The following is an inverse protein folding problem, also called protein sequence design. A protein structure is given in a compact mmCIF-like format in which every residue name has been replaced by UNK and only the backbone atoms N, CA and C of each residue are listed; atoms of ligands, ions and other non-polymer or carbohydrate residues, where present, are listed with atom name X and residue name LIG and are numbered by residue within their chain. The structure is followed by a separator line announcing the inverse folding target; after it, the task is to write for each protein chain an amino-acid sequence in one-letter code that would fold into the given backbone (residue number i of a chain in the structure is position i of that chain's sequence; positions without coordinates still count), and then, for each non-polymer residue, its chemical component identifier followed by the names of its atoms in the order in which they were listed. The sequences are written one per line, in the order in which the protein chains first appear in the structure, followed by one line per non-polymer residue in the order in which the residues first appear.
data_IF_260225599342
#
_entry.id   IF_260225599342
#
_cell.length_a   1.000
_cell.length_b   1.000
_cell.length_c   1.000
_cell.angle_alpha   90.00
_cell.angle_beta   90.00
_cell.angle_gamma   90.00
#
_symmetry.space_group_name_H-M   'P 1'
#
loop_
_entity.id
_entity.type
_entity.pdbx_description
1 polymer ?
#
# COMPACT_ATOMS: atom_id res chain seq x y z
N UNK A 1 -49.14 -49.34 -50.79
CA UNK A 1 -48.92 -50.79 -49.70
C UNK A 1 -47.53 -50.29 -48.81
N UNK A 2 -47.54 -50.00 -47.36
CA UNK A 2 -46.44 -49.52 -46.69
C UNK A 2 -45.64 -51.27 -46.54
N UNK A 3 -44.42 -50.69 -46.75
CA UNK A 3 -43.28 -51.89 -45.71
C UNK A 3 -42.32 -51.29 -45.02
N UNK A 4 -42.90 -51.29 -43.80
CA UNK A 4 -41.54 -50.48 -42.71
C UNK A 4 -40.09 -51.35 -42.63
N UNK A 5 -39.22 -50.66 -42.78
CA UNK A 5 -37.78 -51.13 -42.28
C UNK A 5 -37.63 -50.88 -40.87
N UNK A 6 -37.72 -51.67 -40.77
CA UNK A 6 -37.08 -51.95 -38.61
C UNK A 6 -35.54 -52.07 -38.61
N UNK A 7 -34.83 -50.77 -37.90
CA UNK A 7 -33.45 -50.49 -37.78
C UNK A 7 -33.49 -51.31 -36.07
N UNK A 8 -32.46 -52.06 -36.41
CA UNK A 8 -31.71 -52.56 -34.78
C UNK A 8 -31.62 -51.71 -33.95
N UNK A 9 -31.46 -52.06 -32.58
CA UNK A 9 -31.41 -51.37 -31.65
C UNK A 9 -29.88 -51.49 -31.10
N UNK A 10 -29.14 -50.45 -30.87
CA UNK A 10 -27.55 -50.77 -30.26
C UNK A 10 -27.99 -50.90 -28.45
N UNK A 11 -27.00 -51.59 -28.02
CA UNK A 11 -27.10 -51.92 -26.47
C UNK A 11 -26.62 -50.75 -25.63
N UNK A 12 -27.60 -50.75 -25.12
CA UNK A 12 -26.91 -49.59 -23.59
C UNK A 12 -26.08 -50.16 -22.70
N UNK A 13 -25.27 -49.67 -22.95
CA UNK A 13 -24.50 -49.73 -21.46
C UNK A 13 -24.84 -49.14 -20.08
N UNK A 14 -24.91 -49.97 -19.24
CA UNK A 14 -25.17 -48.99 -18.07
C UNK A 14 -23.98 -48.39 -17.49
N UNK A 15 -23.72 -47.27 -16.82
CA UNK A 15 -22.56 -46.63 -16.27
C UNK A 15 -22.47 -47.41 -15.04
N UNK A 16 -21.62 -47.71 -14.43
CA UNK A 16 -21.24 -47.79 -13.19
C UNK A 16 -20.93 -46.82 -12.30
N UNK A 17 -21.19 -46.70 -11.04
CA UNK A 17 -21.07 -45.70 -10.03
C UNK A 17 -19.52 -45.99 -9.17
N UNK A 18 -19.07 -44.70 -8.66
CA UNK A 18 -18.10 -45.07 -8.24
C UNK A 18 -16.42 -45.00 -7.97
N UNK A 19 -16.20 -43.69 -9.72
CA UNK A 19 -14.96 -43.15 -9.56
C UNK A 19 -15.40 -41.57 -9.58
N UNK A 20 -15.27 -41.17 -8.09
CA UNK A 20 -14.72 -40.31 -7.47
C UNK A 20 -13.50 -39.98 -8.07
N UNK A 21 -13.25 -39.19 -8.75
CA UNK A 21 -12.11 -38.51 -9.21
C UNK A 21 -11.32 -37.67 -7.91
N UNK A 22 -10.15 -37.95 -7.45
CA UNK A 22 -9.70 -37.59 -6.07
C UNK A 22 -9.57 -35.72 -6.71
N UNK A 23 -10.25 -35.24 -5.83
CA UNK A 23 -10.72 -33.63 -5.97
C UNK A 23 -9.04 -33.45 -5.82
N UNK A 24 -8.40 -32.49 -6.65
CA UNK A 24 -7.14 -32.20 -6.71
C UNK A 24 -7.04 -31.51 -5.39
N UNK A 25 -5.95 -31.79 -4.20
CA UNK A 25 -5.85 -30.95 -2.94
C UNK A 25 -5.62 -29.51 -3.42
N UNK A 26 -6.59 -28.79 -3.55
CA UNK A 26 -6.45 -27.15 -3.65
C UNK A 26 -5.64 -27.08 -3.02
N UNK A 27 -4.56 -26.49 -3.36
CA UNK A 27 -3.35 -25.90 -2.09
C UNK A 27 -4.06 -25.43 -1.25
N UNK A 28 -4.14 -25.04 -0.13
CA UNK A 28 -4.46 -23.95 0.90
C UNK A 28 -3.71 -22.46 0.19
N UNK A 29 -4.17 -21.61 -0.36
CA UNK A 29 -3.61 -20.28 -0.45
C UNK A 29 -2.74 -19.93 1.12
N UNK A 30 -1.43 -19.24 1.30
CA UNK A 30 -0.81 -18.82 2.35
C UNK A 30 -2.17 -18.39 3.50
N UNK A 31 -1.87 -18.13 4.61
CA UNK A 31 -2.80 -17.31 5.50
C UNK A 31 -2.31 -15.71 5.16
N UNK A 32 -3.12 -14.84 5.11
CA UNK A 32 -2.90 -13.34 4.61
C UNK A 32 -3.45 -12.47 6.02
N UNK A 33 -3.83 -13.10 6.82
CA UNK A 33 -4.63 -12.01 8.05
C UNK A 33 -4.01 -13.18 9.33
N UNK A 34 -4.20 -12.16 10.43
CA UNK A 34 -4.49 -12.69 11.86
C UNK A 34 -6.04 -12.61 12.73
N UNK A 35 -6.59 -13.75 12.15
CA UNK A 35 -8.45 -13.03 12.88
C UNK A 35 -8.37 -12.09 13.71
N UNK A 36 -9.14 -11.30 13.75
CA UNK A 36 -9.62 -10.27 14.30
C UNK A 36 -10.00 -10.78 15.77
N UNK A 37 -10.56 -11.84 15.77
CA UNK A 37 -11.36 -12.93 16.80
C UNK A 37 -10.37 -13.81 18.06
N UNK A 38 -9.71 -14.78 16.83
CA UNK A 38 -8.96 -15.72 17.62
C UNK A 38 -7.34 -15.35 17.71
N UNK A 39 -6.72 -14.27 17.02
CA UNK A 39 -5.57 -13.54 16.33
C UNK A 39 -4.68 -14.54 15.98
N UNK A 40 -5.40 -16.01 15.87
CA UNK A 40 -4.85 -17.26 14.79
C UNK A 40 -4.86 -16.85 13.16
N UNK A 41 -3.26 -16.54 12.46
CA UNK A 41 -3.21 -16.68 10.90
C UNK A 41 -4.54 -17.38 10.56
N UNK A 42 -5.09 -16.85 9.72
CA UNK A 42 -6.27 -17.19 8.84
C UNK A 42 -6.35 -17.27 7.14
N UNK A 43 -6.24 -17.77 6.47
CA UNK A 43 -6.59 -17.37 4.68
C UNK A 43 -7.41 -16.71 4.09
N UNK A 44 -7.44 -15.93 3.58
CA UNK A 44 -8.55 -15.39 3.21
C UNK A 44 -10.00 -15.91 2.62
N UNK A 45 -9.95 -16.92 2.08
CA UNK A 45 -11.01 -17.98 1.82
C UNK A 45 -11.61 -18.55 2.62
N UNK A 46 -11.01 -18.92 4.14
CA UNK A 46 -11.64 -19.65 5.23
C UNK A 46 -12.36 -18.70 5.88
N UNK A 47 -11.32 -17.26 5.73
CA UNK A 47 -12.32 -16.08 6.53
C UNK A 47 -13.40 -15.49 6.23
N UNK A 48 -13.64 -15.33 5.03
CA UNK A 48 -14.47 -15.74 3.61
C UNK A 48 -15.30 -16.40 4.19
N UNK A 49 -15.59 -17.54 4.62
CA UNK A 49 -16.64 -18.63 4.63
C UNK A 49 -16.79 -18.51 5.94
N UNK A 50 -16.05 -18.39 6.79
CA UNK A 50 -16.27 -18.39 8.03
C UNK A 50 -17.45 -17.03 8.63
N UNK A 51 -17.17 -16.04 7.79
CA UNK A 51 -18.09 -14.87 8.02
C UNK A 51 -19.57 -15.35 7.26
N UNK A 52 -19.24 -16.62 5.97
CA UNK A 52 -20.99 -16.50 5.30
C UNK A 52 -21.67 -17.15 6.50
N UNK A 53 -20.61 -18.99 6.65
CA UNK A 53 -21.45 -19.60 7.82
C UNK A 53 -21.63 -19.44 8.88
N UNK A 54 -22.58 -18.48 9.33
CA UNK A 54 -22.99 -17.55 11.04
C UNK A 54 -21.79 -17.44 11.47
N UNK A 55 -20.56 -16.22 11.24
CA UNK A 55 -20.23 -15.35 11.92
C UNK A 55 -20.00 -15.56 13.47
N UNK A 56 -18.79 -16.09 14.30
CA UNK A 56 -18.88 -15.59 15.73
C UNK A 56 -19.54 -14.51 16.20
N UNK A 57 -20.23 -14.28 17.27
CA UNK A 57 -20.99 -13.31 18.17
C UNK A 57 -20.23 -11.94 17.91
N UNK A 58 -18.55 -12.31 17.55
CA UNK A 58 -17.44 -11.21 18.27
C UNK A 58 -17.39 -10.91 16.94
N UNK A 59 -17.76 -11.19 15.73
CA UNK A 59 -16.51 -11.23 14.68
C UNK A 59 -17.67 -9.63 13.87
N UNK A 60 -16.92 -8.62 13.79
CA UNK A 60 -17.72 -7.21 13.00
C UNK A 60 -17.67 -7.52 11.71
N UNK A 61 -17.15 -8.17 10.89
CA UNK A 61 -16.63 -8.25 9.19
C UNK A 61 -17.58 -9.17 8.85
N UNK A 62 -18.59 -8.40 7.78
CA UNK A 62 -19.68 -9.14 6.66
C UNK A 62 -18.22 -9.73 5.79
N UNK A 63 -18.94 -10.61 4.84
CA UNK A 63 -18.64 -10.84 4.03
C UNK A 63 -18.01 -9.73 2.10
N UNK A 64 -18.73 -9.11 2.12
CA UNK A 64 -18.69 -7.81 1.32
C UNK A 64 -17.83 -6.69 1.48
N UNK A 65 -17.17 -6.70 3.22
CA UNK A 65 -16.10 -5.75 4.23
C UNK A 65 -14.96 -6.65 3.76
N UNK A 66 -14.66 -7.96 4.01
CA UNK A 66 -13.77 -9.21 3.72
C UNK A 66 -12.97 -8.94 1.89
N UNK A 67 -14.38 -9.25 1.61
CA UNK A 67 -13.73 -9.06 -0.22
C UNK A 67 -13.41 -7.99 -0.32
N UNK A 68 -13.97 -6.77 -0.10
CA UNK A 68 -13.39 -5.07 -0.49
C UNK A 68 -11.83 -5.03 0.28
N UNK A 69 -11.38 -5.81 1.85
CA UNK A 69 -10.10 -6.29 2.13
C UNK A 69 -9.40 -7.10 0.82
N UNK A 70 -9.74 -8.05 1.04
CA UNK A 70 -8.63 -9.37 0.01
C UNK A 70 -8.70 -8.16 -1.46
N UNK A 71 -9.55 -7.85 -2.35
CA UNK A 71 -9.25 -6.98 -3.15
C UNK A 71 -7.81 -5.83 -3.52
N UNK A 72 -8.30 -5.25 -2.32
CA UNK A 72 -7.47 -3.95 -1.76
C UNK A 72 -5.69 -4.58 -1.87
N UNK A 73 -5.58 -5.79 -1.23
CA UNK A 73 -4.12 -6.35 -1.10
C UNK A 73 -3.88 -6.91 -2.66
N UNK A 74 -4.46 -7.31 -2.97
CA UNK A 74 -4.05 -7.31 -4.91
C UNK A 74 -2.99 -5.96 -5.21
N UNK A 75 -2.22 -6.51 -5.09
CA UNK A 75 -0.82 -5.85 -5.78
C UNK A 75 -1.04 -5.14 -7.13
N UNK A 76 -0.83 -3.77 -7.13
CA UNK A 76 -0.82 -2.83 -8.71
C UNK A 76 -0.18 -3.53 -9.42
N UNK A 77 -0.62 -3.82 -10.80
CA UNK A 77 -0.23 -4.58 -11.68
C UNK A 77 1.06 -3.74 -11.96
N UNK A 78 1.02 -2.42 -12.31
CA UNK A 78 1.91 -1.54 -12.67
C UNK A 78 2.93 -1.60 -11.85
N UNK A 79 3.21 -1.78 -10.30
CA UNK A 79 4.12 -2.19 -9.61
C UNK A 79 4.44 -3.48 -9.37
N UNK A 80 3.67 -4.10 -9.82
CA UNK A 80 4.42 -5.72 -10.15
C UNK A 80 5.76 -6.07 -11.12
N UNK A 81 5.07 -5.40 -12.00
CA UNK A 81 5.73 -5.19 -13.37
C UNK A 81 7.16 -4.39 -12.72
N UNK A 82 6.94 -3.70 -12.35
CA UNK A 82 8.56 -2.86 -12.05
C UNK A 82 9.17 -3.27 -10.88
N UNK A 83 8.43 -4.23 -10.16
CA UNK A 83 8.91 -5.00 -9.24
C UNK A 83 9.81 -6.31 -9.84
N UNK A 84 9.30 -7.25 -10.82
CA UNK A 84 9.59 -8.30 -12.07
C UNK A 84 11.14 -8.09 -12.61
N UNK A 85 11.04 -6.33 -13.39
CA UNK A 85 11.71 -5.60 -14.00
C UNK A 85 13.30 -5.70 -13.18
N UNK A 86 12.79 -4.78 -11.88
CA UNK A 86 13.89 -4.37 -10.80
C UNK A 86 14.60 -5.75 -11.15
N UNK A 87 14.31 -6.79 -10.49
CA UNK A 87 14.84 -7.90 -9.94
C UNK A 87 15.63 -9.12 -10.91
N UNK A 88 15.03 -8.92 -12.35
CA UNK A 88 15.90 -9.01 -13.28
C UNK A 88 17.28 -8.23 -13.85
N UNK A 89 17.24 -7.08 -13.64
CA UNK A 89 17.94 -6.10 -13.44
C UNK A 89 19.14 -6.01 -11.52
N UNK A 90 18.82 -7.36 -11.10
CA UNK A 90 19.74 -6.89 -9.59
C UNK A 90 19.22 -5.82 -8.33
N UNK A 91 18.24 -4.85 -9.39
CA UNK A 91 17.98 -3.19 -8.61
C UNK A 91 16.77 -3.45 -7.55
N UNK A 92 16.28 -3.09 -6.17
CA UNK A 92 15.60 -2.64 -5.54
C UNK A 92 14.45 -1.71 -5.80
N UNK A 93 13.56 -2.22 -5.36
CA UNK A 93 12.42 -1.10 -5.70
C UNK A 93 11.81 -0.55 -4.73
N UNK A 94 12.36 0.81 -4.25
CA UNK A 94 11.77 1.62 -2.57
C UNK A 94 10.53 2.21 -3.23
N UNK A 95 9.79 2.07 -2.41
CA UNK A 95 8.43 3.25 -2.38
C UNK A 95 8.93 4.46 -1.82
N UNK A 96 8.12 5.50 -2.40
CA UNK A 96 8.19 7.25 -1.30
C UNK A 96 8.07 6.98 -0.16
N UNK A 97 6.63 6.20 0.19
CA UNK A 97 6.26 5.82 2.11
C UNK A 97 8.01 5.20 2.59
N UNK A 98 8.50 4.78 1.68
CA UNK A 98 9.56 4.06 2.34
C UNK A 98 10.93 5.15 2.97
N UNK A 99 10.78 6.30 2.28
CA UNK A 99 11.56 7.32 2.35
C UNK A 99 11.32 8.16 3.59
N UNK A 100 10.06 8.43 3.61
CA UNK A 100 9.30 9.54 4.74
C UNK A 100 9.22 8.83 6.28
N UNK A 101 9.46 7.33 6.37
CA UNK A 101 9.23 6.81 7.25
C UNK A 101 10.51 6.35 8.34
N UNK A 102 10.26 5.38 9.18
CA UNK A 102 11.70 4.94 9.59
C UNK A 102 12.36 4.09 9.10
N UNK A 103 13.65 4.58 8.63
CA UNK A 103 14.85 3.50 7.77
C UNK A 103 14.68 2.14 7.94
N UNK A 104 14.81 1.45 9.40
CA UNK A 104 14.91 0.27 10.03
C UNK A 104 13.62 -0.21 9.34
N UNK A 105 12.03 -0.02 9.61
CA UNK A 105 10.73 0.26 8.99
C UNK A 105 11.02 -0.77 7.60
N UNK A 106 11.38 0.11 6.91
CA UNK A 106 11.23 0.33 5.48
C UNK A 106 12.20 -0.92 5.12
N UNK A 107 13.40 -1.33 5.65
CA UNK A 107 14.25 -2.05 5.67
C UNK A 107 13.90 -3.78 5.98
N UNK A 108 13.08 -3.70 6.92
CA UNK A 108 12.27 -4.70 7.57
C UNK A 108 11.15 -5.57 6.72
N UNK A 109 10.36 -4.16 6.22
CA UNK A 109 9.38 -4.52 4.94
C UNK A 109 9.95 -5.40 3.57
N UNK A 110 11.69 -4.84 3.26
CA UNK A 110 12.39 -5.09 2.28
C UNK A 110 12.52 -6.75 2.60
N UNK A 111 13.63 -6.79 3.70
CA UNK A 111 14.20 -8.21 3.29
C UNK A 111 13.20 -9.72 4.19
N UNK A 112 12.12 -8.54 5.27
CA UNK A 112 11.40 -10.17 6.55
C UNK A 112 9.82 -9.85 5.31
N UNK A 113 9.54 -9.20 4.87
CA UNK A 113 8.10 -9.37 4.06
C UNK A 113 7.08 -8.15 5.48
N UNK A 114 6.03 -8.44 5.13
CA UNK A 114 5.23 -7.96 6.03
C UNK A 114 4.60 -8.97 6.91
N UNK A 115 4.21 -8.63 8.16
CA UNK A 115 3.73 -9.19 9.06
C UNK A 115 2.58 -9.57 9.37
N UNK A 116 1.64 -10.76 9.58
CA UNK A 116 0.47 -10.76 8.90
C UNK A 116 -0.50 -10.03 10.26
N UNK A 117 -1.30 -8.94 9.15
CA UNK A 117 -2.19 -7.96 10.44
C UNK A 117 -3.64 -8.32 10.44
N UNK A 118 -4.72 -8.07 11.15
CA UNK A 118 -5.68 -7.99 11.23
C UNK A 118 -6.27 -7.26 10.41
N UNK A 119 -7.80 -7.96 9.97
CA UNK A 119 -9.23 -7.11 8.73
C UNK A 119 -9.16 -5.52 9.51
N UNK A 120 -9.26 -5.57 10.95
CA UNK A 120 -9.60 -4.19 11.70
C UNK A 120 -7.99 -3.07 10.81
N UNK A 121 -6.81 -3.59 11.15
CA UNK A 121 -6.31 -2.97 10.34
C UNK A 121 -5.70 -2.83 8.66
N UNK A 122 -6.68 -3.67 8.38
CA UNK A 122 -6.74 -3.20 6.71
C UNK A 122 -7.71 -2.48 6.43
N UNK A 123 -8.95 -2.51 7.20
CA UNK A 123 -10.37 -1.12 6.87
C UNK A 123 -9.39 0.21 6.67
N UNK A 124 -8.61 0.47 7.62
CA UNK A 124 -8.18 2.11 7.72
C UNK A 124 -7.44 2.35 5.90
N UNK A 125 -6.70 1.07 5.53
CA UNK A 125 -6.09 1.75 4.52
C UNK A 125 -7.33 1.34 3.05
N UNK A 126 -7.86 0.41 3.46
CA UNK A 126 -9.05 0.25 2.58
C UNK A 126 -9.88 1.42 2.35
N UNK A 127 -9.99 2.44 3.43
CA UNK A 127 -10.68 3.89 3.39
C UNK A 127 -10.14 4.86 2.44
N UNK A 128 -9.36 4.74 2.70
CA UNK A 128 -8.19 5.67 2.33
C UNK A 128 -8.20 5.39 0.78
N UNK A 129 -8.01 3.80 0.45
CA UNK A 129 -7.90 3.64 -1.22
C UNK A 129 -9.19 4.00 -1.72
N UNK A 130 -10.46 3.92 -0.97
CA UNK A 130 -11.23 3.91 -1.95
C UNK A 130 -11.75 5.14 -2.74
N UNK A 131 -11.97 6.24 -1.17
CA UNK A 131 -11.52 7.74 -1.40
C UNK A 131 -10.46 8.32 -2.57
N UNK A 132 -9.10 7.58 -2.86
CA UNK A 132 -8.35 8.15 -3.58
C UNK A 132 -9.05 7.54 -4.99
N UNK A 133 -9.58 6.26 -5.47
CA UNK A 133 -9.88 6.03 -6.90
C UNK A 133 -11.16 6.38 -7.14
N UNK A 134 -12.44 7.03 -6.24
CA UNK A 134 -13.45 7.99 -6.39
C UNK A 134 -12.81 8.96 -7.14
N UNK A 135 -12.07 9.44 -6.43
CA UNK A 135 -11.83 11.40 -7.28
C UNK A 135 -10.80 11.05 -8.46
N UNK A 136 -9.66 10.12 -8.75
CA UNK A 136 -9.67 9.86 -9.91
C UNK A 136 -10.42 9.19 -10.72
N UNK A 137 -11.18 8.85 -10.45
CA UNK A 137 -12.52 8.40 -11.72
C UNK A 137 -13.13 9.94 -12.25
N UNK A 138 -12.92 10.86 -11.23
CA UNK A 138 -13.36 11.96 -11.58
C UNK A 138 -12.48 13.11 -12.05
N UNK A 139 -11.40 13.14 -12.48
CA UNK A 139 -10.13 14.09 -12.49
C UNK A 139 -10.40 14.03 -13.95
N UNK A 140 -9.99 14.94 -14.58
CA UNK A 140 -9.95 15.31 -16.02
C UNK A 140 -8.78 14.36 -16.64
N UNK A 141 -8.74 14.31 -17.75
CA UNK A 141 -7.92 13.79 -18.95
C UNK A 141 -6.73 14.43 -19.20
N UNK A 142 -6.53 15.74 -18.67
CA UNK A 142 -5.44 16.64 -18.87
C UNK A 142 -4.41 15.97 -17.39
N UNK A 143 -5.28 15.85 -16.56
CA UNK A 143 -4.56 15.70 -15.03
C UNK A 143 -4.01 14.41 -15.19
N UNK A 144 -2.68 14.41 -14.22
CA UNK A 144 -1.99 13.01 -13.88
C UNK A 144 -2.36 12.73 -12.71
N UNK A 145 -3.84 12.04 -12.66
CA UNK A 145 -4.13 11.27 -11.18
C UNK A 145 -3.79 10.14 -11.13
N UNK A 146 -3.26 9.58 -9.85
CA UNK A 146 -2.68 8.21 -9.45
C UNK A 146 -1.50 7.49 -10.14
N UNK A 147 -0.82 8.64 -11.14
CA UNK A 147 0.14 8.19 -12.29
C UNK A 147 1.16 7.57 -11.15
N UNK A 148 2.03 6.21 -12.01
CA UNK A 148 3.03 6.17 -11.13
C UNK A 148 4.51 6.77 -12.00
N UNK A 149 5.29 7.10 -11.22
CA UNK A 149 6.69 7.92 -11.51
C UNK A 149 7.65 6.65 -10.85
N UNK A 150 8.64 6.10 -11.62
CA UNK A 150 9.61 5.46 -11.34
C UNK A 150 11.24 6.62 -11.97
N UNK A 151 11.95 6.41 -11.09
CA UNK A 151 13.37 7.29 -10.95
C UNK A 151 14.50 5.79 -10.80
N UNK A 152 15.52 5.93 -11.52
CA UNK A 152 16.92 5.17 -11.52
C UNK A 152 17.59 5.72 -10.63
N UNK A 153 18.17 5.04 -9.45
CA UNK A 153 19.00 5.78 -8.99
C UNK A 153 20.41 5.07 -8.88
N UNK A 154 20.32 4.09 -10.12
CA UNK A 154 21.97 3.96 -10.40
C UNK A 154 23.01 5.16 -11.24
N UNK A 155 22.19 6.27 -11.04
CA UNK A 155 23.23 7.52 -11.67
C UNK A 155 23.58 8.15 -10.60
N UNK A 156 23.05 7.75 -9.25
CA UNK A 156 23.88 7.97 -7.77
C UNK A 156 24.06 7.26 -7.02
N UNK A 157 24.92 5.81 -7.92
CA UNK A 157 25.67 5.16 -7.41
C UNK A 157 24.91 4.61 -6.16
N UNK A 158 23.37 4.04 -5.80
CA UNK A 158 22.63 3.30 -5.13
C UNK A 158 21.91 2.30 -6.07
N UNK A 159 22.00 0.56 -6.12
CA UNK A 159 21.00 -0.25 -7.01
C UNK A 159 19.66 -0.38 -6.62
N UNK A 160 19.03 1.06 -6.48
CA UNK A 160 17.83 0.90 -6.34
C UNK A 160 17.00 1.85 -7.11
N UNK A 161 15.27 1.71 -7.26
CA UNK A 161 14.57 2.42 -8.19
C UNK A 161 13.87 2.93 -7.25
N UNK A 162 13.35 4.42 -7.31
CA UNK A 162 12.17 5.12 -6.54
C UNK A 162 11.36 4.83 -7.39
N UNK A 163 9.75 4.74 -6.61
CA UNK A 163 8.63 4.61 -7.20
C UNK A 163 7.92 5.31 -6.63
N UNK A 164 6.82 5.81 -7.15
CA UNK A 164 5.85 7.05 -6.04
C UNK A 164 4.70 6.58 -7.17
N UNK A 165 3.38 7.26 -6.45
CA UNK A 165 2.07 7.70 -7.33
C UNK A 165 1.66 8.75 -6.92
N UNK A 166 1.35 9.20 -7.76
CA UNK A 166 1.66 10.83 -7.95
C UNK A 166 -0.62 11.02 -7.59
N UNK A 167 -1.21 11.41 -5.97
CA UNK A 167 -2.54 11.32 -6.33
C UNK A 167 -3.09 12.12 -7.34
N UNK A 168 -2.66 13.62 -7.21
CA UNK A 168 -3.07 14.56 -8.54
C UNK A 168 -1.78 15.41 -8.74
N UNK A 169 -1.42 15.34 -9.80
CA UNK A 169 -0.53 17.08 -10.62
C UNK A 169 -1.61 17.00 -11.86
N UNK A 170 -1.32 18.81 -12.18
CA UNK A 170 -2.13 19.30 -13.61
C UNK A 170 -1.26 19.61 -14.08
N UNK A 171 -0.13 19.20 -15.46
CA UNK A 171 0.55 20.04 -16.34
C UNK A 171 0.34 21.53 -16.59
N UNK A 172 -0.81 21.74 -16.86
CA UNK A 172 -1.16 23.17 -17.50
C UNK A 172 -0.64 24.71 -16.29
N UNK A 173 -1.26 23.78 -15.20
CA UNK A 173 -1.11 24.94 -14.01
C UNK A 173 0.24 24.50 -13.20
N UNK A 174 1.19 23.59 -13.62
CA UNK A 174 2.06 23.07 -12.63
C UNK A 174 1.71 22.42 -10.83
N UNK A 175 0.47 22.34 -10.62
CA UNK A 175 -0.35 22.45 -9.21
C UNK A 175 -0.03 20.43 -8.77
N UNK A 176 0.68 20.21 -7.88
CA UNK A 176 0.75 18.69 -7.31
C UNK A 176 -0.36 18.96 -5.92
N UNK A 177 -1.48 17.96 -6.17
CA UNK A 177 -1.59 17.90 -5.04
C UNK A 177 -1.96 16.49 -4.38
N UNK A 178 -1.24 16.59 -2.76
CA UNK A 178 -1.68 15.09 -2.35
C UNK A 178 -2.41 14.75 -1.23
N UNK A 179 -3.67 13.51 -1.48
CA UNK A 179 -4.38 14.02 -1.02
C UNK A 179 -4.36 12.88 0.36
N UNK A 180 -4.99 12.86 1.34
CA UNK A 180 -4.94 12.14 2.86
C UNK A 180 -6.38 12.07 3.44
N UNK A 181 -6.68 10.77 4.05
CA UNK A 181 -7.65 10.91 4.49
C UNK A 181 -7.48 10.38 5.85
N UNK A 182 -7.74 11.34 6.93
CA UNK A 182 -7.56 10.98 8.83
C UNK A 182 -8.70 10.56 8.90
N UNK A 183 -8.14 10.03 10.20
CA UNK A 183 -9.30 9.19 10.87
C UNK A 183 -9.58 9.83 12.04
N UNK A 184 -10.63 11.32 12.16
CA UNK A 184 -10.63 12.13 13.07
C UNK A 184 -12.48 12.36 12.55
N UNK A 185 -12.67 12.49 13.81
CA UNK A 185 -14.34 12.94 13.72
C UNK A 185 -14.32 14.42 14.06
N UNK A 186 -13.23 14.87 14.59
CA UNK A 186 -13.32 16.09 14.68
C UNK A 186 -12.43 17.05 13.78
N UNK A 187 -13.23 18.01 13.77
CA UNK A 187 -13.13 19.04 12.58
C UNK A 187 -11.13 19.59 12.15
N UNK A 188 -11.01 19.85 11.16
CA UNK A 188 -9.56 19.65 10.91
C UNK A 188 -9.13 20.86 11.24
N UNK A 189 -9.90 22.03 11.90
CA UNK A 189 -9.74 23.55 12.18
C UNK A 189 -9.17 22.82 13.91
N UNK A 190 -9.33 21.83 14.39
CA UNK A 190 -8.45 21.10 15.35
C UNK A 190 -7.13 20.47 15.43
N UNK A 191 -6.48 20.30 14.25
CA UNK A 191 -5.15 19.89 13.96
C UNK A 191 -4.42 21.70 13.67
N UNK A 192 -3.84 21.74 15.08
CA UNK A 192 -2.87 22.83 14.55
C UNK A 192 -1.64 22.47 13.78
N UNK A 193 -1.57 21.33 13.59
CA UNK A 193 0.16 21.03 12.96
C UNK A 193 -0.24 20.22 11.66
N UNK A 194 -1.30 21.07 11.19
CA UNK A 194 -1.15 20.74 9.65
C UNK A 194 -0.51 21.73 8.47
N UNK A 195 0.20 21.72 7.70
CA UNK A 195 0.33 20.13 7.32
C UNK A 195 1.07 19.58 7.83
N UNK A 196 1.61 17.97 8.21
CA UNK A 196 2.38 17.55 9.21
C UNK A 196 3.76 17.23 8.58
N UNK A 197 4.75 17.37 8.76
CA UNK A 197 6.32 17.18 8.21
C UNK A 197 6.48 16.19 7.27
N UNK A 198 5.81 15.35 7.65
CA UNK A 198 6.29 13.65 7.19
C UNK A 198 5.45 13.68 5.47
N UNK A 199 4.16 14.53 5.66
CA UNK A 199 3.21 15.02 4.41
C UNK A 199 4.08 15.65 3.16
N UNK A 200 4.83 16.22 3.88
CA UNK A 200 5.63 17.95 3.47
C UNK A 200 7.05 17.30 2.35
N UNK A 201 7.28 16.38 3.29
CA UNK A 201 8.26 15.68 2.91
C UNK A 201 7.99 14.29 1.37
N UNK A 202 6.99 13.45 1.86
CA UNK A 202 6.40 13.44 0.23
C UNK A 202 6.24 14.31 -0.48
N UNK A 203 5.51 14.42 -0.52
CA UNK A 203 4.94 16.20 -1.47
C UNK A 203 6.36 16.73 -2.11
N UNK A 204 7.15 16.94 -1.40
CA UNK A 204 8.77 17.00 -1.87
C UNK A 204 9.65 16.20 -3.18
N UNK A 205 9.67 14.95 -2.28
CA UNK A 205 9.71 13.55 -3.06
C UNK A 205 9.72 13.69 -4.54
N UNK A 206 7.94 13.84 -4.24
CA UNK A 206 7.27 13.87 -5.48
C UNK A 206 7.01 15.30 -6.56
N UNK A 207 7.48 15.99 -5.84
CA UNK A 207 8.24 17.13 -7.17
C UNK A 207 9.43 16.75 -7.58
N UNK A 208 10.18 16.04 -6.69
CA UNK A 208 11.52 15.13 -7.55
C UNK A 208 11.58 14.42 -8.45
N UNK A 209 10.21 13.26 -7.93
CA UNK A 209 9.76 12.59 -9.26
C UNK A 209 9.54 13.19 -10.63
N UNK A 210 8.74 14.13 -10.41
CA UNK A 210 8.01 15.11 -11.72
C UNK A 210 8.87 15.28 -12.41
N UNK A 211 9.76 16.07 -11.66
CA UNK A 211 11.00 16.84 -12.21
C UNK A 211 11.92 15.72 -13.16
N UNK A 212 12.32 14.96 -12.25
CA UNK A 212 13.65 13.91 -13.00
C UNK A 212 12.89 12.62 -14.04
N UNK A 213 11.22 12.89 -14.14
CA UNK A 213 10.68 12.26 -15.33
C UNK A 213 10.19 13.50 -16.33
N UNK A 214 11.06 14.64 -16.58
CA UNK A 214 11.25 15.68 -17.60
C UNK A 214 9.86 16.33 -17.28
N UNK A 215 8.73 16.00 -16.44
CA UNK A 215 7.55 17.16 -16.19
C UNK A 215 8.00 18.53 -15.77
N UNK A 216 9.34 18.87 -15.33
CA UNK A 216 9.48 19.87 -14.26
C UNK A 216 8.96 19.78 -13.07
N UNK A 217 9.90 20.90 -12.38
CA UNK A 217 9.50 20.80 -11.02
C UNK A 217 7.83 21.47 -10.48
N UNK A 218 7.05 20.95 -10.07
CA UNK A 218 5.74 21.91 -9.44
C UNK A 218 6.35 23.38 -9.32
N UNK A 219 4.92 24.38 -9.83
CA UNK A 219 5.09 25.81 -9.53
C UNK A 219 4.23 25.97 -8.60
N UNK A 220 3.50 25.00 -7.76
CA UNK A 220 2.53 25.09 -6.23
C UNK A 220 2.55 23.44 -6.26
N UNK A 221 2.50 23.61 -4.33
CA UNK A 221 2.38 22.45 -3.66
C UNK A 221 1.21 22.53 -3.28
N UNK A 222 0.50 21.72 -2.50
CA UNK A 222 -0.60 21.34 -1.53
C UNK A 222 -0.78 20.14 -0.97
N UNK A 223 -1.85 20.00 -0.05
CA UNK A 223 -2.01 18.84 1.02
C UNK A 223 -3.11 19.27 1.27
N UNK A 224 -4.53 17.83 0.50
CA UNK A 224 -5.68 18.00 0.80
C UNK A 224 -5.84 16.73 1.81
N UNK A 225 -6.49 17.58 3.10
CA UNK A 225 -6.80 16.95 4.25
C UNK A 225 -8.64 16.36 4.51
N UNK A 226 -9.05 15.56 4.17
CA UNK A 226 -10.05 15.10 4.03
C UNK A 226 -10.54 13.99 5.49
N UNK A 227 -11.66 14.38 6.33
CA UNK A 227 -12.26 13.70 7.27
C UNK A 227 -13.80 13.34 6.80
N UNK A 228 -14.32 12.88 7.69
CA UNK A 228 -15.92 12.66 7.32
C UNK A 228 -16.98 13.75 7.18
N UNK A 229 -16.25 14.75 7.80
CA UNK A 229 -17.32 15.96 7.76
C UNK A 229 -16.36 17.55 7.21
N UNK A 230 -14.88 17.25 7.20
CA UNK A 230 -14.66 18.70 6.68
C UNK A 230 -13.40 18.19 5.93
N UNK A 231 -13.48 19.41 5.14
CA UNK A 231 -12.22 19.10 3.79
C UNK A 231 -11.57 20.59 4.14
N UNK A 232 -10.14 20.21 3.98
CA UNK A 232 -9.26 21.15 4.14
C UNK A 232 -7.82 21.38 3.08
N UNK A 233 -7.80 21.90 2.25
CA UNK A 233 -6.63 22.00 1.33
C UNK A 233 -5.62 22.70 2.23
N UNK A 234 -4.09 22.73 2.43
CA UNK A 234 -3.31 23.57 2.70
C UNK A 234 -2.28 23.72 1.76
N UNK A 235 -1.33 24.36 1.78
CA UNK A 235 -0.28 24.95 0.98
C UNK A 235 0.72 24.65 1.50
N UNK A 236 1.65 23.53 0.42
CA UNK A 236 3.40 23.34 1.42
C UNK A 236 4.24 24.13 0.69
N UNK A 237 4.89 24.89 1.35
CA UNK A 237 5.82 25.83 0.62
C UNK A 237 6.76 24.97 0.09
N UNK A 238 7.40 25.51 -1.00
CA UNK A 238 8.10 25.18 -2.13
C UNK A 238 9.58 25.06 -1.58
N UNK A 239 10.59 23.90 -1.44
CA UNK A 239 12.04 24.02 -1.15
C UNK A 239 12.65 25.10 -2.27
N UNK A 240 13.55 25.61 -1.85
CA UNK A 240 14.52 26.76 -1.77
C UNK A 240 15.44 25.79 -3.42
N UNK A 241 16.33 26.32 -3.88
CA UNK A 241 17.02 25.48 -5.05
C UNK A 241 17.85 24.95 -4.05
N UNK A 242 18.69 24.91 -3.17
CA UNK A 242 19.02 24.33 -2.15
C UNK A 242 18.84 23.03 -1.44
N UNK A 243 17.63 23.60 -1.36
CA UNK A 243 16.19 22.54 -0.45
C UNK A 243 15.91 21.79 -1.20
N UNK A 244 15.91 21.81 -2.64
CA UNK A 244 15.77 20.98 -3.25
C UNK A 244 17.13 19.55 -3.81
N UNK A 245 17.86 20.29 -2.95
CA UNK A 245 19.33 19.51 -3.41
C UNK A 245 19.42 18.51 -2.08
N UNK A 246 18.84 18.90 -0.91
CA UNK A 246 19.11 18.54 0.32
C UNK A 246 18.18 17.55 0.51
N UNK A 247 16.60 17.56 -0.74
CA UNK A 247 15.65 16.44 -0.60
C UNK A 247 16.66 15.29 -1.52
N UNK A 248 16.98 15.87 -2.73
CA UNK A 248 17.88 14.69 -3.62
C UNK A 248 18.93 13.41 -2.83
N UNK A 249 19.61 14.27 -1.85
CA UNK A 249 20.53 13.77 -1.09
C UNK A 249 20.29 12.81 -0.20
N UNK A 250 18.82 13.57 0.77
CA UNK A 250 18.42 12.73 1.43
C UNK A 250 17.85 11.04 0.84
N UNK A 251 17.11 11.42 -0.06
CA UNK A 251 16.55 10.29 -0.83
C UNK A 251 17.62 9.06 -1.08
N UNK A 252 19.02 9.69 -2.11
CA UNK A 252 19.92 9.11 -2.08
C UNK A 252 20.46 8.26 -0.54
N UNK A 253 21.20 9.57 0.07
CA UNK A 253 20.95 9.03 1.20
C UNK A 253 20.34 7.76 2.09
N UNK A 254 19.02 8.18 2.36
CA UNK A 254 18.04 7.02 2.96
C UNK A 254 18.18 5.84 2.29
N UNK A 255 17.82 6.18 0.72
CA UNK A 255 17.94 4.63 -0.29
C UNK A 255 19.25 3.78 -0.12
N UNK A 256 20.58 3.87 0.08
CA UNK A 256 21.77 3.98 0.34
C UNK A 256 21.64 3.30 1.64
N UNK A 257 21.55 3.66 2.72
CA UNK A 257 21.12 3.10 4.05
C UNK A 257 20.05 1.85 4.22
N UNK A 258 18.78 1.60 3.56
CA UNK A 258 17.85 0.84 3.34
C UNK A 258 18.41 -0.34 2.68
N UNK A 259 19.28 0.04 1.51
CA UNK A 259 19.37 -1.12 0.67
C UNK A 259 20.94 -1.87 0.66
N UNK A 260 22.15 -0.70 1.25
CA UNK A 260 22.82 -2.08 1.79
C UNK A 260 23.54 -2.01 2.66
N UNK A 261 22.08 -2.09 3.63
CA UNK A 261 22.25 -2.42 5.06
C UNK A 261 22.73 -4.00 4.93
N UNK A 262 23.56 -3.80 6.36
CA UNK A 262 24.12 -5.34 6.77
C UNK A 262 22.49 -6.46 6.95
N UNK A 263 22.72 -7.24 6.17
CA UNK A 263 21.05 -8.44 6.25
C UNK A 263 21.13 -8.78 7.50
N UNK A 264 22.02 -8.90 8.91
CA UNK A 264 22.12 -9.67 9.82
C UNK A 264 21.35 -8.44 10.93
N UNK A 265 22.14 -7.07 10.51
CA UNK A 265 21.96 -6.49 11.55
C UNK A 265 21.37 -5.41 11.39
N UNK A 266 20.81 -4.80 10.25
CA UNK A 266 20.11 -3.76 9.37
C UNK A 266 20.29 -2.68 9.92
N UNK A 267 20.18 -1.38 8.78
CA UNK A 267 20.37 -0.06 9.22
C UNK A 267 19.64 0.76 10.88
N UNK A 268 20.19 1.60 11.02
CA UNK A 268 19.89 2.18 12.34
C UNK A 268 18.62 3.02 12.25
N UNK A 269 17.82 2.62 13.21
CA UNK A 269 16.34 3.17 13.20
C UNK A 269 16.62 4.46 13.64
N UNK A 270 15.56 5.61 12.80
CA UNK A 270 15.55 6.94 12.59
C UNK A 270 13.93 7.18 12.53
N UNK A 271 13.09 6.94 13.41
CA UNK A 271 11.93 7.47 13.96
C UNK A 271 11.49 8.86 14.23
N UNK A 272 11.34 9.70 12.86
CA UNK A 272 10.97 11.00 13.43
C UNK A 272 9.90 11.52 14.05
N UNK A 273 9.28 10.76 14.48
CA UNK A 273 7.65 10.85 15.33
C UNK A 273 7.69 9.84 15.81
N UNK A 274 7.03 10.03 17.13
CA UNK A 274 6.81 8.98 18.12
C UNK A 274 5.65 8.61 18.16
N UNK A 275 5.01 8.26 16.63
CA UNK A 275 3.52 7.52 16.56
C UNK A 275 4.43 6.06 15.51
N UNK A 276 5.74 6.56 15.02
CA UNK A 276 6.06 5.65 13.86
C UNK A 276 6.30 4.47 14.92
N UNK A 277 7.01 4.29 15.89
CA UNK A 277 6.98 3.36 16.49
C UNK A 277 5.70 2.34 17.62
N UNK A 278 4.70 3.38 17.80
CA UNK A 278 3.25 2.77 18.03
C UNK A 278 2.58 2.09 16.82
N UNK A 279 2.73 2.60 15.65
CA UNK A 279 2.44 1.72 14.38
C UNK A 279 3.01 0.88 13.46
N UNK A 280 4.29 0.56 14.18
CA UNK A 280 5.22 -0.02 13.29
C UNK A 280 5.06 -1.87 13.82
N UNK A 281 4.88 -2.39 12.77
CA UNK A 281 4.86 -3.57 12.80
C UNK A 281 5.30 -4.46 13.57
N UNK A 282 6.54 -3.98 13.34
CA UNK A 282 8.30 -5.01 13.50
C UNK A 282 8.24 -4.47 15.17
N UNK A 283 7.34 -3.60 15.76
CA UNK A 283 8.14 -2.76 16.98
C UNK A 283 8.66 -4.15 18.31
N UNK A 284 8.03 -5.44 17.76
CA UNK A 284 8.52 -6.28 18.79
C UNK A 284 9.79 -7.10 19.34
N UNK A 285 10.54 -6.70 17.92
CA UNK A 285 11.70 -7.29 17.21
C UNK A 285 12.75 -5.76 17.10
N UNK A 286 12.24 -4.65 16.75
CA UNK A 286 12.66 -3.57 16.82
C UNK A 286 14.19 -3.12 18.16
N UNK A 287 14.98 -3.15 18.23
CA UNK A 287 16.17 -2.90 18.90
C UNK A 287 15.90 -0.68 19.22
N UNK A 288 15.39 -0.41 18.03
CA UNK A 288 15.61 0.84 18.21
C UNK A 288 14.21 1.75 18.70
N UNK A 289 13.15 0.85 19.14
CA UNK A 289 11.91 1.17 19.47
C UNK A 289 11.83 2.12 20.57
N UNK A 290 11.37 3.38 20.09
CA UNK A 290 11.57 3.92 21.18
C UNK A 290 9.89 3.79 22.19
N UNK A 291 10.00 4.15 23.75
CA UNK A 291 8.99 3.77 24.41
C UNK A 291 8.29 5.32 24.38
N UNK A 292 7.10 4.91 23.98
CA UNK A 292 6.45 6.13 24.33
C UNK A 292 6.07 6.62 25.36
N UNK A 293 6.56 8.04 26.26
CA UNK A 293 6.19 8.44 26.84
C UNK A 293 5.03 8.37 27.42
N UNK A 294 4.62 7.76 28.58
CA UNK A 294 3.29 7.60 29.33
C UNK A 294 3.19 9.37 29.82
N UNK A 295 2.12 10.29 28.53
CA UNK A 295 1.73 11.41 29.27
C UNK A 295 1.02 11.21 30.46
N UNK A 296 1.48 11.43 31.74
CA UNK A 296 0.87 11.79 32.51
C UNK A 296 -0.56 12.38 32.71
N UNK A 297 -1.53 12.04 32.17
CA UNK A 297 -2.82 12.97 31.74
C UNK A 297 -2.50 13.70 33.81
N UNK A 298 -2.33 15.27 34.21
CA UNK A 298 -2.58 15.62 35.18
C UNK A 298 -4.28 16.46 34.42
#
# INVERSE_FOLDING_TARGET
MSQTITQPKSPQTKPNGNDAAPVPATQASPPLWLCDVTRQPVATDDCLACSRNGRPNACSFTPPILEALRASMKSDPALKAIHSLAAQQGVTVLRVSSLTGCTRQAWYRLTQGTPLETPSRHWARLRGVIFHKALESMAEKSVLAEQRFVVDLRAFGVDAWIAGMVDHYDPATGVLTDLKTMNAWKRLASYPDLPREHHIAQVWIYGWLLEKAGLGYPRAMAITYMTMGDIRTVPVPLPTPEGRQFVEARIVAKAKAIVEADPTLGPKGDPREDWQCRYCLYKAACPDRRKSEKKKEK
#
